data_IF_946189968680
#
_entry.id   IF_946189968680
#
_cell.length_a   1.000
_cell.length_b   1.000
_cell.length_c   1.000
_cell.angle_alpha   90.00
_cell.angle_beta   90.00
_cell.angle_gamma   90.00
#
_symmetry.space_group_name_H-M   'P 1'
#
loop_
_entity.id
_entity.type
_entity.pdbx_description
1 polymer ?
#
# COMPACT_ATOMS: atom_id res chain seq x y z
N UNK A 1 -10.68 -10.08 13.51
CA UNK A 1 -10.59 -9.15 14.35
C UNK A 1 -12.12 -9.64 15.86
N UNK A 2 -13.41 -9.24 15.20
CA UNK A 2 -14.20 -9.85 15.92
C UNK A 2 -14.30 -10.82 17.02
N UNK A 3 -14.32 -11.97 15.78
CA UNK A 3 -14.11 -13.51 16.77
C UNK A 3 -12.98 -13.50 17.87
N UNK A 4 -12.06 -12.63 17.77
CA UNK A 4 -10.75 -12.08 18.63
C UNK A 4 -11.01 -11.55 19.70
N UNK A 5 -12.21 -10.60 19.85
CA UNK A 5 -12.35 -9.89 20.66
C UNK A 5 -12.07 -8.73 20.79
N UNK A 6 -11.50 -8.29 19.18
CA UNK A 6 -11.01 -6.90 19.10
C UNK A 6 -12.03 -6.01 18.19
N UNK A 7 -13.23 -6.44 17.85
CA UNK A 7 -14.59 -6.04 17.20
C UNK A 7 -14.15 -4.22 17.37
N UNK A 8 -13.95 -4.36 18.44
CA UNK A 8 -14.73 -2.47 19.28
C UNK A 8 -13.53 -1.82 18.51
N UNK A 9 -12.09 -2.02 18.44
CA UNK A 9 -10.83 -1.41 18.06
C UNK A 9 -9.68 -2.21 17.50
N UNK A 10 -9.28 -1.91 16.40
CA UNK A 10 -7.79 -2.40 16.05
C UNK A 10 -7.80 -1.64 14.86
N UNK A 11 -5.94 -1.82 14.59
CA UNK A 11 -5.60 -1.21 13.68
C UNK A 11 -5.11 -2.18 12.49
N UNK A 12 -5.08 -1.74 11.54
CA UNK A 12 -5.19 -2.44 10.10
C UNK A 12 -3.56 -1.60 9.83
N UNK A 13 -2.07 -2.51 9.16
CA UNK A 13 -1.56 -2.55 8.27
C UNK A 13 -1.85 -2.77 6.77
N UNK A 14 -1.61 -2.70 5.65
CA UNK A 14 -1.62 -2.84 4.38
C UNK A 14 -0.68 -2.64 3.36
N UNK A 15 0.21 -3.42 2.74
CA UNK A 15 1.45 -3.34 1.41
C UNK A 15 0.16 -4.17 0.49
N UNK A 16 0.70 -3.86 -0.28
CA UNK A 16 0.32 -4.23 -1.83
C UNK A 16 -1.23 -4.50 -2.19
N UNK A 17 -1.99 -5.40 -2.81
CA UNK A 17 -3.52 -5.93 -2.20
C UNK A 17 -3.65 -5.86 -1.39
N UNK A 18 -3.54 -5.87 0.20
CA UNK A 18 -3.53 -5.28 1.89
C UNK A 18 -3.87 -4.24 1.82
N UNK A 19 -3.26 -3.55 0.98
CA UNK A 19 -4.24 -1.75 0.97
C UNK A 19 -5.30 -1.67 0.74
N UNK A 20 -6.07 -2.33 -0.59
CA UNK A 20 -6.92 -2.42 -0.32
C UNK A 20 -8.02 -2.93 0.58
N UNK A 21 -7.76 -4.29 0.99
CA UNK A 21 -8.60 -4.62 1.90
C UNK A 21 -8.42 -3.75 3.18
N UNK A 22 -7.54 -3.25 3.74
CA UNK A 22 -7.59 -2.53 5.10
C UNK A 22 -8.20 -1.38 4.78
N UNK A 23 -8.24 -0.74 3.29
CA UNK A 23 -9.26 0.54 3.35
C UNK A 23 -10.72 -0.13 3.12
N UNK A 24 -10.98 -1.34 2.60
CA UNK A 24 -12.59 -1.75 2.85
C UNK A 24 -13.00 -2.07 4.62
N UNK A 25 -11.82 -2.70 5.15
CA UNK A 25 -12.12 -2.90 5.98
C UNK A 25 -12.37 -1.86 7.02
N UNK A 26 -11.34 -0.46 6.98
CA UNK A 26 -11.75 0.95 7.63
C UNK A 26 -13.41 1.44 7.20
N UNK A 27 -14.10 0.82 5.84
CA UNK A 27 -15.19 1.16 5.48
C UNK A 27 -16.35 0.53 5.93
N UNK A 28 -15.72 -0.91 6.01
CA UNK A 28 -17.11 -1.36 6.35
C UNK A 28 -16.99 -1.75 8.13
N UNK A 29 -15.89 -1.06 8.70
CA UNK A 29 -16.12 -1.82 10.25
C UNK A 29 -15.51 -0.89 10.57
N UNK A 30 -16.11 -0.08 11.87
CA UNK A 30 -16.01 1.23 12.77
C UNK A 30 -15.41 0.67 13.68
N UNK A 31 -14.64 -0.34 14.45
CA UNK A 31 -13.72 -0.76 15.03
C UNK A 31 -12.70 -0.85 14.61
N UNK A 32 -11.85 -0.71 12.45
CA UNK A 32 -11.04 -0.34 12.09
C UNK A 32 -10.35 0.53 12.05
N UNK A 33 -9.77 1.38 13.25
CA UNK A 33 -9.41 2.71 13.16
C UNK A 33 -8.48 2.52 14.15
N UNK A 34 -6.77 3.40 13.41
CA UNK A 34 -6.90 3.53 12.24
C UNK A 34 -6.19 2.93 11.47
N UNK A 35 -5.61 3.38 10.27
CA UNK A 35 -4.96 2.27 9.30
C UNK A 35 -3.44 2.87 8.89
N UNK A 36 -2.91 2.07 8.58
CA UNK A 36 -1.76 2.36 8.39
C UNK A 36 -0.72 1.11 6.88
N UNK A 37 -0.21 2.38 6.01
CA UNK A 37 -0.08 1.64 4.57
C UNK A 37 1.51 1.76 4.45
N UNK A 38 2.21 1.02 3.56
CA UNK A 38 3.30 0.86 2.98
C UNK A 38 3.75 1.12 1.57
N UNK A 39 3.08 2.61 1.15
CA UNK A 39 2.46 2.99 0.04
C UNK A 39 1.31 3.33 -0.43
N UNK A 40 0.80 4.04 -1.61
CA UNK A 40 -0.69 4.29 -1.55
C UNK A 40 -0.67 3.95 -3.02
N UNK A 41 -1.96 2.87 -3.20
CA UNK A 41 -2.64 2.79 -4.73
C UNK A 41 -3.19 4.51 -4.86
N UNK A 42 -2.73 5.11 -5.61
CA UNK A 42 -3.34 6.57 -6.33
C UNK A 42 -5.16 6.37 -6.71
N UNK A 43 -5.79 6.79 -6.06
CA UNK A 43 -7.20 7.26 -5.85
C UNK A 43 -7.40 8.04 -6.89
N UNK A 44 -8.67 7.86 -8.16
CA UNK A 44 -9.06 9.08 -8.93
C UNK A 44 -8.09 9.64 -9.88
N UNK A 45 -7.04 9.40 -9.53
CA UNK A 45 -5.75 10.14 -10.56
C UNK A 45 -4.02 10.37 -10.05
N UNK A 46 -3.46 8.72 -10.93
CA UNK A 46 -1.89 8.80 -9.94
C UNK A 46 -1.49 10.31 -9.88
N UNK A 47 -0.59 10.16 -9.10
CA UNK A 47 0.33 11.13 -8.67
C UNK A 47 0.71 12.02 -9.99
N UNK A 48 0.52 12.89 -10.03
CA UNK A 48 1.22 13.83 -11.24
C UNK A 48 2.76 13.86 -11.28
N UNK A 49 3.41 13.66 -12.22
CA UNK A 49 4.44 12.77 -12.73
C UNK A 49 5.46 14.59 -12.17
N UNK A 50 4.73 15.93 -12.05
CA UNK A 50 5.16 17.17 -11.30
C UNK A 50 4.02 18.01 -10.53
N UNK A 51 4.66 18.03 -9.09
CA UNK A 51 3.63 19.61 -8.83
C UNK A 51 4.58 20.13 -7.77
N UNK A 52 3.85 21.34 -7.35
CA UNK A 52 4.92 22.00 -6.58
C UNK A 52 5.33 21.02 -4.59
N UNK A 53 6.32 21.59 -4.78
CA UNK A 53 6.71 20.40 -3.50
C UNK A 53 7.33 19.47 -3.85
N UNK A 54 7.04 18.71 -5.22
CA UNK A 54 8.09 17.64 -5.68
C UNK A 54 9.32 17.88 -5.55
N UNK A 55 10.41 16.56 -4.92
CA UNK A 55 12.17 16.76 -4.74
C UNK A 55 12.27 16.13 -6.57
N UNK A 56 13.49 16.65 -6.55
CA UNK A 56 14.17 16.21 -7.88
C UNK A 56 14.00 13.90 -7.86
N UNK A 57 14.27 13.77 -6.57
CA UNK A 57 14.12 12.27 -6.01
C UNK A 57 12.27 11.98 -6.32
N UNK A 58 11.60 12.36 -6.11
CA UNK A 58 10.03 12.14 -6.07
C UNK A 58 9.62 11.89 -7.80
N UNK A 59 10.27 12.82 -8.49
CA UNK A 59 10.49 12.83 -10.64
C UNK A 59 10.88 11.34 -11.02
N UNK A 60 12.19 11.51 -10.35
CA UNK A 60 12.85 9.93 -10.17
C UNK A 60 11.94 8.92 -9.86
N UNK A 61 11.22 8.52 -9.04
CA UNK A 61 10.71 7.69 -8.45
C UNK A 61 9.20 7.67 -9.35
N UNK A 62 8.81 9.18 -9.77
CA UNK A 62 7.50 8.82 -10.42
C UNK A 62 8.08 8.65 -11.96
N UNK A 63 9.27 8.62 -12.35
CA UNK A 63 9.51 7.70 -13.65
C UNK A 63 9.89 6.66 -13.15
N UNK A 64 9.92 6.03 -12.47
CA UNK A 64 9.61 4.52 -12.04
C UNK A 64 8.51 3.72 -12.14
N UNK A 65 7.77 4.77 -11.70
CA UNK A 65 6.61 4.54 -11.75
C UNK A 65 5.53 4.22 -13.00
N UNK A 66 6.22 5.28 -13.87
CA UNK A 66 5.36 5.17 -15.41
C UNK A 66 6.38 4.22 -15.87
N UNK A 67 7.71 3.31 -15.65
CA UNK A 67 7.92 2.26 -16.41
C UNK A 67 7.40 1.48 -16.11
N UNK A 68 6.81 1.22 -14.88
CA UNK A 68 6.33 -0.08 -14.34
C UNK A 68 4.79 -0.45 -15.05
N UNK A 69 3.77 1.00 -15.16
CA UNK A 69 2.81 0.53 -15.85
C UNK A 69 3.37 0.54 -17.49
N UNK A 70 4.36 0.86 -18.07
CA UNK A 70 4.53 0.68 -19.88
C UNK A 70 4.91 -0.59 -19.70
N UNK A 71 5.79 -1.21 -18.91
CA UNK A 71 6.39 -2.92 -19.09
C UNK A 71 6.21 -3.71 -17.85
N UNK A 72 5.96 -2.94 -16.71
CA UNK A 72 5.42 -4.16 -15.72
C UNK A 72 4.32 -4.70 -14.96
N UNK A 73 3.07 -4.24 -16.16
CA UNK A 73 2.04 -4.36 -15.46
C UNK A 73 1.35 -5.13 -15.71
N UNK A 74 1.82 -5.95 -17.02
CA UNK A 74 1.04 -7.05 -18.30
C UNK A 74 0.46 -8.34 -16.79
N UNK A 75 1.16 -8.56 -15.92
CA UNK A 75 1.01 -9.32 -15.19
C UNK A 75 -0.54 -8.64 -14.69
N UNK A 76 -0.63 -8.08 -14.18
CA UNK A 76 -2.18 -7.64 -13.45
C UNK A 76 -3.45 -7.60 -14.74
N UNK A 77 -2.78 -7.11 -15.66
CA UNK A 77 -4.04 -6.87 -16.77
C UNK A 77 -4.58 -8.65 -17.01
N UNK A 78 -3.43 -9.73 -17.02
CA UNK A 78 -3.88 -11.44 -17.23
C UNK A 78 -4.49 -11.32 -15.71
N UNK A 79 -4.43 -11.26 -14.86
CA UNK A 79 -5.00 -11.34 -13.88
C UNK A 79 -6.75 -11.03 -13.57
N UNK A 80 -6.55 -9.55 -13.83
CA UNK A 80 -7.62 -8.88 -14.48
C UNK A 80 -8.91 -9.34 -14.88
N UNK A 81 -8.24 -9.67 -16.54
CA UNK A 81 -8.95 -10.44 -17.51
C UNK A 81 -9.23 -11.71 -17.50
N UNK A 82 -8.36 -12.11 -17.83
CA UNK A 82 -8.40 -13.61 -17.92
C UNK A 82 -7.78 -14.66 -16.33
N UNK A 83 -8.42 -14.02 -15.69
CA UNK A 83 -7.73 -15.43 -14.21
C UNK A 83 -7.92 -16.57 -14.13
N UNK A 84 -9.04 -16.91 -14.92
CA UNK A 84 -9.24 -18.57 -15.11
C UNK A 84 -8.20 -18.98 -15.68
N UNK A 85 -7.85 -18.60 -17.33
CA UNK A 85 -6.85 -19.17 -17.97
C UNK A 85 -5.34 -19.10 -17.35
N UNK A 86 -5.07 -17.40 -17.18
CA UNK A 86 -3.43 -17.62 -16.65
C UNK A 86 -3.70 -18.52 -15.04
N UNK A 87 -4.67 -18.61 -14.75
CA UNK A 87 -4.49 -19.50 -13.42
C UNK A 87 -4.22 -20.99 -13.62
N UNK A 88 -4.77 -21.79 -14.59
CA UNK A 88 -4.83 -23.01 -15.10
C UNK A 88 -3.42 -22.95 -15.93
N UNK A 89 -2.69 -22.13 -16.59
CA UNK A 89 -1.64 -22.00 -17.17
C UNK A 89 -0.31 -22.19 -16.53
N UNK A 90 -0.47 -21.44 -15.37
CA UNK A 90 0.82 -21.41 -14.29
C UNK A 90 0.74 -22.44 -13.56
N UNK A 91 -0.29 -22.91 -12.73
CA UNK A 91 -0.47 -23.56 -12.27
C UNK A 91 -0.14 -25.49 -12.67
N UNK A 92 -0.07 -25.18 -14.08
CA UNK A 92 -0.12 -26.39 -14.44
C UNK A 92 1.92 -27.12 -14.55
N UNK A 93 2.60 -26.23 -13.72
CA UNK A 93 4.12 -26.55 -13.92
C UNK A 93 4.99 -25.44 -12.78
N UNK A 94 5.38 -26.51 -11.79
CA UNK A 94 6.15 -25.41 -10.96
C UNK A 94 7.18 -24.60 -11.12
N UNK A 95 7.91 -24.89 -12.36
CA UNK A 95 8.13 -24.18 -13.15
C UNK A 95 8.28 -22.88 -13.99
N UNK A 96 6.71 -23.16 -14.22
CA UNK A 96 5.76 -22.03 -14.85
C UNK A 96 5.29 -21.15 -13.31
N UNK A 97 5.13 -21.14 -12.46
CA UNK A 97 4.92 -20.61 -11.12
C UNK A 97 6.27 -20.12 -10.85
N UNK A 98 7.20 -20.59 -10.46
CA UNK A 98 8.43 -20.12 -9.99
C UNK A 98 8.78 -18.81 -10.89
N UNK A 99 8.78 -19.37 -12.47
CA UNK A 99 8.89 -17.98 -13.63
C UNK A 99 7.87 -17.00 -13.62
N UNK A 100 6.81 -17.37 -13.21
CA UNK A 100 6.09 -15.88 -12.99
C UNK A 100 6.23 -14.97 -11.56
N UNK A 101 6.03 -15.69 -10.37
CA UNK A 101 6.43 -15.33 -9.19
C UNK A 101 7.72 -14.65 -9.00
N UNK A 102 8.70 -15.87 -9.21
CA UNK A 102 10.27 -15.01 -9.01
C UNK A 102 10.81 -13.99 -9.53
N UNK A 103 10.01 -13.78 -11.21
CA UNK A 103 10.32 -12.02 -11.50
C UNK A 103 9.70 -11.36 -10.80
N UNK A 104 8.59 -10.85 -10.00
CA UNK A 104 8.17 -10.07 -9.08
C UNK A 104 9.38 -9.62 -8.03
N UNK A 105 9.78 -11.07 -7.37
CA UNK A 105 11.00 -11.01 -6.11
C UNK A 105 12.10 -10.85 -6.96
N UNK A 106 12.28 -10.28 -8.00
CA UNK A 106 13.46 -9.50 -8.69
C UNK A 106 13.31 -8.51 -9.18
N UNK A 107 12.41 -7.85 -9.68
CA UNK A 107 11.79 -6.85 -10.44
C UNK A 107 11.33 -5.59 -9.29
N UNK A 108 10.69 -6.18 -8.11
CA UNK A 108 10.32 -5.13 -7.17
C UNK A 108 11.01 -5.13 -5.70
N UNK A 109 12.16 -5.90 -5.64
CA UNK A 109 12.76 -5.87 -4.60
C UNK A 109 13.97 -4.31 -4.94
N UNK A 110 14.52 -3.91 -3.86
CA UNK A 110 15.74 -2.79 -4.33
C UNK A 110 16.75 -3.97 -3.55
N UNK A 111 16.56 -4.91 -2.63
CA UNK A 111 17.92 -5.94 -2.24
C UNK A 111 17.52 -7.20 -2.32
N UNK A 112 18.01 -7.55 -3.02
CA UNK A 112 18.38 -8.87 -3.81
C UNK A 112 17.47 -10.16 -2.64
N UNK A 113 16.51 -10.53 -3.35
CA UNK A 113 16.39 -11.69 -2.11
C UNK A 113 16.94 -13.15 -2.10
N UNK A 114 17.36 -13.69 -1.14
CA UNK A 114 17.88 -14.91 -1.34
C UNK A 114 17.16 -16.27 -1.87
N UNK A 115 17.90 -16.73 -3.16
CA UNK A 115 16.76 -17.89 -3.81
C UNK A 115 16.13 -18.24 -3.02
N UNK A 116 16.54 -19.35 -2.04
CA UNK A 116 15.66 -20.05 -0.82
C UNK A 116 14.39 -18.99 -0.08
N UNK A 117 14.49 -17.78 -0.40
CA UNK A 117 13.18 -17.16 0.16
C UNK A 117 12.59 -17.41 -0.75
N UNK A 118 12.72 -16.55 -2.02
CA UNK A 118 11.93 -17.03 -3.01
C UNK A 118 11.29 -18.36 -3.46
N UNK A 119 11.72 -19.51 -3.67
CA UNK A 119 11.53 -20.65 -3.51
C UNK A 119 10.89 -21.14 -2.44
N UNK A 120 10.97 -20.82 -1.24
CA UNK A 120 10.28 -21.42 -0.26
C UNK A 120 8.51 -20.66 -0.32
N UNK A 121 8.43 -19.14 -0.50
CA UNK A 121 7.28 -18.44 -1.16
C UNK A 121 6.57 -19.36 -2.42
N UNK A 122 7.30 -19.83 -3.63
CA UNK A 122 6.78 -20.35 -4.67
C UNK A 122 6.26 -22.03 -4.06
N UNK A 123 7.16 -22.58 -3.25
CA UNK A 123 6.89 -23.88 -2.89
C UNK A 123 5.35 -23.82 -2.13
N UNK A 124 5.35 -23.08 -1.28
CA UNK A 124 4.51 -22.51 -0.24
C UNK A 124 2.82 -22.63 -1.38
N UNK A 125 2.97 -21.30 -2.33
CA UNK A 125 1.99 -21.18 -3.39
C UNK A 125 2.11 -22.91 -3.82
N UNK A 126 2.82 -23.18 -4.23
CA UNK A 126 2.22 -24.87 -5.39
C UNK A 126 1.42 -25.41 -4.03
N UNK A 127 2.20 -26.11 -3.50
CA UNK A 127 1.36 -27.07 -2.50
C UNK A 127 0.27 -26.72 -1.96
N UNK A 128 -0.22 -25.43 -1.83
CA UNK A 128 -1.39 -25.24 -1.29
C UNK A 128 -2.51 -24.28 -2.65
N UNK A 129 -1.88 -24.74 -4.19
CA UNK A 129 -2.85 -24.47 -4.86
C UNK A 129 -3.11 -22.89 -4.64
N UNK A 130 -2.36 -22.29 -4.45
CA UNK A 130 -2.52 -20.74 -3.90
C UNK A 130 -2.74 -19.49 -5.30
N UNK A 131 -1.77 -19.84 -6.11
CA UNK A 131 -1.90 -18.94 -6.87
C UNK A 131 -3.12 -18.67 -7.71
N UNK A 132 -3.95 -20.15 -8.73
CA UNK A 132 -5.36 -19.65 -9.11
C UNK A 132 -6.47 -19.12 -7.87
N UNK A 133 -6.14 -19.39 -7.03
CA UNK A 133 -7.24 -19.03 -6.09
C UNK A 133 -7.19 -17.51 -5.74
N UNK A 134 -5.60 -16.91 -5.24
CA UNK A 134 -5.70 -15.75 -4.95
C UNK A 134 -5.68 -14.44 -5.99
N UNK A 135 -5.64 -14.76 -7.29
CA UNK A 135 -5.43 -14.15 -8.16
C UNK A 135 -6.77 -13.28 -8.19
N UNK A 136 -7.81 -13.80 -8.41
CA UNK A 136 -9.50 -13.30 -8.25
C UNK A 136 -9.48 -11.42 -7.74
N UNK A 137 -8.73 -11.83 -6.60
CA UNK A 137 -8.65 -10.26 -5.82
C UNK A 137 -8.28 -8.83 -7.04
N UNK A 138 -7.56 -9.16 -8.01
CA UNK A 138 -7.27 -8.13 -8.98
C UNK A 138 -8.15 -7.75 -9.91
N UNK A 139 -9.40 -8.86 -9.65
CA UNK A 139 -10.79 -8.11 -10.59
C UNK A 139 -11.45 -6.89 -9.73
N UNK A 140 -11.33 -7.11 -9.07
CA UNK A 140 -11.84 -5.92 -7.56
C UNK A 140 -11.55 -4.59 -8.39
N UNK A 141 -12.39 -3.70 -8.81
CA UNK A 141 -11.73 -2.40 -9.16
C UNK A 141 -10.75 -1.77 -8.19
N UNK A 142 -9.92 -0.56 -8.58
CA UNK A 142 -9.03 0.03 -7.47
C UNK A 142 -10.07 1.58 -7.06
N UNK A 143 -11.16 1.68 -7.13
CA UNK A 143 -12.38 2.44 -6.97
C UNK A 143 -12.93 2.12 -6.04
N UNK A 144 -12.48 1.46 -5.27
CA UNK A 144 -12.92 1.62 -3.78
C UNK A 144 -12.71 3.47 -2.98
N UNK A 145 -12.90 4.05 -2.58
CA UNK A 145 -13.03 5.17 -1.74
C UNK A 145 -11.71 5.03 -0.75
N UNK A 146 -11.35 6.09 -0.38
CA UNK A 146 -10.44 6.47 0.74
C UNK A 146 -11.34 6.36 1.67
N UNK A 147 -11.19 6.03 3.05
CA UNK A 147 -11.99 6.68 3.89
C UNK A 147 -11.77 8.15 5.17
N UNK A 148 -12.20 9.00 4.46
CA UNK A 148 -11.94 10.51 4.48
C UNK A 148 -11.68 10.57 6.14
N UNK A 149 -13.02 9.95 6.89
CA UNK A 149 -13.33 10.42 8.65
C UNK A 149 -12.22 9.52 8.69
N UNK A 150 -11.13 8.81 8.78
CA UNK A 150 -10.47 8.06 9.49
C UNK A 150 -8.83 8.33 9.72
N UNK A 151 -8.26 8.64 10.85
CA UNK A 151 -6.66 8.57 10.38
C UNK A 151 -5.90 7.42 10.02
N UNK A 152 -4.85 7.91 8.87
CA UNK A 152 -4.02 7.12 8.78
C UNK A 152 -2.42 7.44 8.72
N UNK A 153 -1.56 6.49 8.10
CA UNK A 153 -0.60 6.45 8.28
C UNK A 153 -0.09 5.92 6.84
N UNK A 154 1.14 6.61 6.70
CA UNK A 154 1.73 5.89 5.01
C UNK A 154 3.56 6.34 5.35
N UNK A 155 4.01 4.56 5.83
CA UNK A 155 5.62 4.58 5.21
C UNK A 155 5.82 4.98 3.36
N UNK A 156 6.76 5.39 2.97
CA UNK A 156 6.79 5.15 1.35
C UNK A 156 8.41 4.66 1.46
N UNK A 157 8.38 3.79 0.73
CA UNK A 157 9.53 2.90 0.53
C UNK A 157 10.33 3.45 -1.02
N UNK A 158 11.64 3.56 -1.23
CA UNK A 158 12.54 4.42 -2.26
C UNK A 158 11.85 3.60 -3.54
N UNK A 159 11.98 2.30 -3.46
CA UNK A 159 11.48 1.35 -4.95
C UNK A 159 10.38 0.62 -4.74
N UNK A 160 9.09 1.40 -3.94
CA UNK A 160 7.84 0.93 -4.26
C UNK A 160 7.66 0.95 -5.46
N UNK A 161 6.62 0.07 -6.27
CA UNK A 161 5.97 0.45 -8.04
C UNK A 161 5.49 1.46 -8.16
N UNK A 162 4.46 1.65 -7.28
CA UNK A 162 3.93 3.29 -7.32
C UNK A 162 4.20 4.25 -5.89
N UNK A 163 5.05 4.76 -5.58
CA UNK A 163 5.49 5.39 -4.97
C UNK A 163 4.64 6.75 -4.43
N UNK A 164 4.20 7.53 -3.15
CA UNK A 164 3.46 8.07 -2.95
C UNK A 164 4.24 9.53 -2.29
N UNK A 165 4.61 10.58 -3.33
CA UNK A 165 5.22 12.12 -2.90
C UNK A 165 4.46 12.25 -1.73
N UNK A 166 4.97 13.08 -0.49
CA UNK A 166 4.64 13.54 0.35
C UNK A 166 3.60 14.75 0.26
N UNK A 167 3.76 15.67 -0.70
CA UNK A 167 3.74 16.38 -1.11
C UNK A 167 2.28 16.10 -1.86
N UNK A 168 1.86 15.21 -2.46
CA UNK A 168 0.58 14.72 -2.76
C UNK A 168 -0.03 13.94 -2.27
N UNK A 169 0.55 13.32 -0.81
CA UNK A 169 -0.64 12.57 -0.22
C UNK A 169 -0.86 14.02 0.54
N UNK A 170 -0.28 14.81 1.43
CA UNK A 170 -1.05 16.09 2.26
C UNK A 170 -1.88 16.51 1.55
N UNK A 171 -1.66 16.96 0.60
CA UNK A 171 -2.94 17.67 -0.84
C UNK A 171 -3.68 16.71 -0.78
N UNK A 172 -3.74 15.53 -1.41
CA UNK A 172 -4.55 14.36 -1.12
C UNK A 172 -5.83 14.25 -0.30
N UNK A 173 -5.10 14.05 1.01
CA UNK A 173 -5.67 13.59 1.72
C UNK A 173 -5.55 13.99 3.16
N UNK A 174 -6.95 14.77 3.76
CA UNK A 174 -6.42 15.69 4.88
C UNK A 174 -6.76 14.96 6.31
N UNK A 175 -6.85 13.60 6.51
CA UNK A 175 -6.67 12.57 7.23
C UNK A 175 -5.67 12.20 7.59
N UNK A 176 -4.58 12.57 7.21
CA UNK A 176 -2.65 12.01 7.09
C UNK A 176 -2.49 12.59 8.15
N UNK A 177 -2.23 11.80 9.33
CA UNK A 177 -1.74 11.84 10.45
C UNK A 177 -0.18 11.46 10.75
N UNK A 178 0.49 10.69 9.78
CA UNK A 178 1.91 10.13 9.73
C UNK A 178 2.35 9.73 8.45
N UNK A 179 3.34 10.41 7.81
CA UNK A 179 4.34 10.07 6.90
C UNK A 179 5.41 9.84 6.92
N UNK A 180 5.99 9.07 6.40
CA UNK A 180 7.40 8.55 7.00
C UNK A 180 8.17 8.23 5.54
N UNK A 181 9.14 8.84 4.90
CA UNK A 181 9.48 8.88 3.65
C UNK A 181 11.02 8.05 3.62
N UNK A 182 11.27 7.17 3.27
CA UNK A 182 12.49 6.22 3.61
C UNK A 182 13.23 6.53 2.21
N UNK A 183 14.70 6.90 2.80
CA UNK A 183 15.75 7.24 1.55
C UNK A 183 16.81 6.08 0.97
N UNK A 184 17.29 6.16 -0.32
CA UNK A 184 17.52 4.62 -0.60
C UNK A 184 18.36 4.08 0.01
N UNK A 185 19.40 4.46 1.32
CA UNK A 185 20.13 3.85 2.08
C UNK A 185 19.58 4.41 3.75
N UNK A 186 19.67 2.93 4.51
CA UNK A 186 20.19 1.81 4.28
C UNK A 186 19.18 0.22 5.15
N UNK A 187 19.89 -0.52 4.89
CA UNK A 187 19.00 -1.56 3.79
C UNK A 187 17.82 -0.57 3.22
N UNK A 188 16.08 -0.68 3.80
CA UNK A 188 15.56 0.40 2.86
C UNK A 188 14.66 -0.29 1.59
N UNK A 189 13.93 -1.14 1.77
CA UNK A 189 13.56 -2.14 0.67
C UNK A 189 12.49 -1.16 -0.66
N UNK A 190 12.41 -2.01 -1.58
CA UNK A 190 11.08 -1.73 -2.91
C UNK A 190 10.02 -2.44 -2.18
N UNK A 191 8.83 -3.13 -3.00
CA UNK A 191 7.80 -3.29 -2.46
C UNK A 191 7.21 -4.12 -1.63
N UNK A 192 8.58 -4.99 -1.19
CA UNK A 192 8.57 -6.15 0.26
C UNK A 192 9.19 -5.58 1.16
N UNK A 193 8.82 -4.50 1.77
CA UNK A 193 9.37 -4.00 3.03
C UNK A 193 9.59 -4.28 4.10
N UNK A 194 8.76 -5.12 4.96
CA UNK A 194 8.25 -7.03 5.50
C UNK A 194 9.48 -7.67 5.31
N UNK A 195 10.11 -7.71 4.55
CA UNK A 195 10.58 -8.89 3.78
C UNK A 195 12.58 -8.27 3.77
N UNK A 196 12.57 -7.01 2.53
CA UNK A 196 13.70 -6.56 2.28
C UNK A 196 14.54 -5.72 3.63
N UNK A 197 13.36 -4.79 4.73
CA UNK A 197 14.06 -4.37 5.71
C UNK A 197 12.98 -4.04 6.66
N UNK A 198 12.85 -5.45 7.76
CA UNK A 198 11.93 -5.84 8.23
C UNK A 198 11.79 -4.21 10.16
N UNK A 199 13.56 -4.29 10.15
CA UNK A 199 13.54 -3.49 11.09
C UNK A 199 13.15 -1.89 10.85
N UNK A 200 13.30 -1.28 9.42
CA UNK A 200 12.67 -0.18 9.29
C UNK A 200 10.97 -0.43 9.10
N UNK A 201 10.63 -1.33 8.92
CA UNK A 201 8.70 -1.46 8.49
C UNK A 201 8.36 -1.66 9.93
N UNK A 202 8.92 -2.35 10.96
CA UNK A 202 9.35 -2.52 12.01
C UNK A 202 8.85 -1.10 12.97
N UNK A 203 10.52 -0.17 12.88
CA UNK A 203 9.97 0.65 13.32
C UNK A 203 8.84 2.10 12.86
N UNK A 204 8.94 2.17 11.15
CA UNK A 204 7.80 2.94 11.02
C UNK A 204 6.43 2.54 11.53
N UNK A 205 6.08 1.37 11.69
CA UNK A 205 4.67 0.99 12.27
C UNK A 205 4.67 1.47 13.86
N UNK A 206 6.03 1.30 14.79
CA UNK A 206 6.25 1.66 16.02
C UNK A 206 5.93 3.64 16.45
N UNK A 207 6.63 3.81 15.25
CA UNK A 207 6.36 5.27 15.38
C UNK A 207 4.83 5.62 15.05
N UNK A 208 4.33 5.48 14.17
CA UNK A 208 3.13 5.37 13.12
C UNK A 208 2.46 4.92 14.94
N UNK A 209 2.10 4.02 15.48
CA UNK A 209 1.43 3.61 16.85
C UNK A 209 1.53 4.39 17.70
N UNK A 210 2.70 4.86 18.23
CA UNK A 210 2.62 5.94 19.46
C UNK A 210 2.31 7.16 18.97
N UNK A 211 2.23 7.90 17.35
CA UNK A 211 1.58 9.01 17.10
C UNK A 211 0.17 8.81 17.50
N UNK A 212 -0.21 7.75 17.18
CA UNK A 212 -1.91 7.36 17.50
C UNK A 212 -2.28 7.27 18.81
N UNK A 213 -1.70 6.83 19.55
CA UNK A 213 -1.54 6.55 21.28
C UNK A 213 -1.59 7.70 21.82
N UNK A 214 -0.96 8.99 20.95
CA UNK A 214 -0.92 10.28 21.55
C UNK A 214 -2.17 10.93 21.71
N UNK A 215 -2.68 10.33 20.33
CA UNK A 215 -4.31 11.18 19.76
C UNK A 215 -5.64 10.46 20.95
N UNK A 216 -5.17 9.59 21.79
CA UNK A 216 -5.89 8.83 22.21
C UNK A 216 -6.39 9.35 23.86
N UNK A 217 -7.64 10.18 24.20
CA UNK A 217 -7.53 10.56 25.90
C UNK A 217 -7.66 9.56 26.41
N UNK A 218 -7.82 9.98 27.55
CA UNK A 218 -8.07 9.24 28.16
C UNK A 218 -9.32 8.63 29.20
N UNK A 219 -10.25 8.58 28.23
CA UNK A 219 -11.43 8.51 28.03
C UNK A 219 -11.61 7.60 26.77
N UNK A 220 -10.88 6.89 25.99
CA UNK A 220 -10.78 6.21 25.15
C UNK A 220 -10.89 6.21 23.86
N UNK A 221 -11.33 7.57 23.87
CA UNK A 221 -11.73 8.39 22.21
C UNK A 221 -10.37 8.86 21.40
N UNK A 222 -10.54 8.43 20.36
CA UNK A 222 -9.49 9.04 19.54
C UNK A 222 -10.04 10.68 19.04
N UNK A 223 -8.94 11.31 19.09
CA UNK A 223 -9.55 12.84 18.98
C UNK A 223 -9.27 13.11 17.17
N UNK A 224 -10.37 13.27 16.74
CA UNK A 224 -10.88 13.43 15.50
C UNK A 224 -11.19 14.80 15.70
N UNK A 225 -9.73 15.69 16.31
CA UNK A 225 -10.07 16.77 15.69
C UNK A 225 -9.94 17.15 14.69
N UNK A 226 -9.60 17.20 13.45
CA UNK A 226 -9.86 18.04 12.89
C UNK A 226 -10.60 18.92 12.83
N UNK A 227 -9.16 20.04 13.30
CA UNK A 227 -10.16 22.01 13.31
C UNK A 227 -8.98 22.22 12.17
N UNK A 228 -10.10 23.65 12.22
CA UNK A 228 -10.45 23.83 10.17
C UNK A 228 -9.51 24.37 9.93
N UNK A 229 -8.98 24.13 9.27
CA UNK A 229 -7.95 24.64 7.75
C UNK A 229 -8.57 24.96 6.35
N UNK A 230 -9.99 24.99 6.86
CA UNK A 230 -10.80 25.80 5.79
C UNK A 230 -10.92 27.35 6.36
N UNK A 231 -9.92 28.02 5.72
CA UNK A 231 -10.48 29.19 5.99
C UNK A 231 -11.72 29.46 4.76
N UNK A 232 -12.91 30.05 5.52
CA UNK A 232 -13.66 30.27 3.82
C UNK A 232 -13.63 30.74 2.45
N UNK A 233 -14.19 29.64 1.97
CA UNK A 233 -13.76 30.36 0.25
C UNK A 233 -14.72 31.35 0.27
N UNK A 234 -14.11 32.61 -0.22
CA UNK A 234 -15.05 33.40 -0.61
C UNK A 234 -16.08 33.14 -1.11
N UNK A 235 -17.25 33.25 -0.88
CA UNK A 235 -18.84 33.16 -2.49
C UNK A 235 -18.51 33.89 -3.33
N UNK A 236 -17.43 34.82 -3.39
CA UNK A 236 -17.97 35.94 -4.67
C UNK A 236 -17.44 35.75 -5.92
N UNK A 237 -17.73 34.08 -6.62
CA UNK A 237 -17.23 33.89 -7.83
C UNK A 237 -18.20 33.01 -8.33
N UNK A 238 -19.59 33.24 -8.51
CA UNK A 238 -20.58 32.52 -9.42
C UNK A 238 -21.10 33.78 -9.80
N UNK A 239 -20.63 34.80 -11.06
CA UNK A 239 -21.12 35.36 -11.81
C UNK A 239 -20.85 35.34 -13.21
#
# INVERSE_FOLDING_TARGET
MVHMGFGKAYITHGGDVGKLFARIMAQEHNGCNPLHMNGLFATKEPAPSHMDGYSEEDDQRMIHAQAFFATGFGYSLMHQTKPGTIGLTVASSPLALLAWIGEKFRDWTEISMPLETILASVTLYWLTDTYPRCIYSNRFPATIPFPEDKPFGVSNFPRELVPAPRAWVEKTFPNLIFYKDYEKAPPHGGHFPALEDPTAMLAGLEEFLAKVKSMIHADGNVLINLRPYLSPMNPSHLG
#
